data_IF_650690561524
#
_entry.id   IF_650690561524
#
_cell.length_a   1.000
_cell.length_b   1.000
_cell.length_c   1.000
_cell.angle_alpha   90.00
_cell.angle_beta   90.00
_cell.angle_gamma   90.00
#
_symmetry.space_group_name_H-M   'P 1'
#
loop_
_entity.id
_entity.type
_entity.pdbx_description
1 polymer ?
#
# COMPACT_ATOMS: atom_id res chain seq x y z
N UNK A 1 65.30 21.72 32.01
CA UNK A 1 65.51 20.63 30.84
C UNK A 1 65.07 19.46 31.13
N UNK A 2 63.50 19.53 30.92
CA UNK A 2 62.37 18.94 31.64
C UNK A 2 62.13 18.17 30.32
N UNK A 3 62.23 16.40 30.41
CA UNK A 3 62.07 15.41 29.21
C UNK A 3 60.83 14.82 29.74
N UNK A 4 59.44 15.23 28.61
CA UNK A 4 58.12 14.43 28.25
C UNK A 4 58.30 13.39 28.18
N UNK A 5 57.87 12.21 28.88
CA UNK A 5 58.63 10.91 28.45
C UNK A 5 57.06 10.62 28.18
N UNK A 6 56.42 10.16 26.86
CA UNK A 6 55.46 9.68 26.60
C UNK A 6 55.32 8.04 26.60
N UNK A 7 54.17 7.87 27.72
CA UNK A 7 53.89 6.11 27.69
C UNK A 7 52.66 6.08 26.82
N UNK A 8 53.37 5.10 26.05
CA UNK A 8 52.22 4.69 25.08
C UNK A 8 51.41 3.16 25.78
N UNK A 9 50.37 3.80 26.08
CA UNK A 9 49.56 2.86 26.67
C UNK A 9 49.00 1.70 25.41
N UNK A 10 49.70 0.51 25.34
CA UNK A 10 49.07 -0.03 25.29
C UNK A 10 47.20 -0.87 25.08
N UNK A 11 46.82 -0.84 24.22
CA UNK A 11 45.21 -0.82 23.69
C UNK A 11 44.99 -2.43 23.50
N UNK A 12 44.86 -3.40 24.34
CA UNK A 12 44.30 -4.48 24.09
C UNK A 12 42.86 -4.72 23.39
N UNK A 13 42.84 -5.10 22.40
CA UNK A 13 41.64 -5.30 21.58
C UNK A 13 41.18 -6.47 21.51
N UNK A 14 40.51 -7.10 22.66
CA UNK A 14 40.03 -8.53 22.57
C UNK A 14 38.86 -8.53 21.93
N UNK A 15 39.09 -9.05 20.44
CA UNK A 15 38.45 -9.67 19.56
C UNK A 15 37.86 -11.01 20.17
N UNK A 16 36.62 -10.84 20.77
CA UNK A 16 36.04 -11.84 20.90
C UNK A 16 34.91 -12.52 19.78
N UNK A 17 35.80 -13.86 19.22
CA UNK A 17 34.85 -14.67 18.71
C UNK A 17 33.49 -14.94 19.12
N UNK A 18 32.43 -14.34 19.00
CA UNK A 18 31.06 -14.79 18.99
C UNK A 18 30.67 -16.26 18.05
N UNK A 19 31.03 -16.92 18.14
CA UNK A 19 30.82 -18.64 17.97
C UNK A 19 29.21 -18.29 17.76
N UNK A 20 28.71 -18.03 16.35
CA UNK A 20 27.49 -18.54 16.16
C UNK A 20 26.49 -19.79 16.22
N UNK A 21 26.45 -20.26 17.31
CA UNK A 21 25.70 -21.30 17.24
C UNK A 21 24.42 -21.10 16.14
N UNK A 22 24.09 -22.42 15.62
CA UNK A 22 23.12 -22.41 14.08
C UNK A 22 22.17 -23.33 15.03
N UNK A 23 21.05 -22.91 15.40
CA UNK A 23 19.91 -23.30 15.87
C UNK A 23 19.13 -24.51 14.51
N UNK A 24 19.12 -25.30 14.98
CA UNK A 24 18.67 -26.33 14.18
C UNK A 24 17.07 -25.46 13.41
N UNK A 25 17.39 -25.70 12.14
CA UNK A 25 16.30 -24.67 11.45
C UNK A 25 14.96 -24.97 11.35
N UNK A 26 14.20 -24.42 11.92
CA UNK A 26 12.59 -24.08 11.55
C UNK A 26 12.77 -24.43 10.19
N UNK A 27 12.20 -25.34 9.47
CA UNK A 27 11.99 -25.71 8.09
C UNK A 27 11.08 -24.53 7.80
N UNK A 28 11.46 -23.12 7.60
CA UNK A 28 10.52 -22.49 6.63
C UNK A 28 9.59 -23.06 5.88
N UNK A 29 8.33 -23.26 5.87
CA UNK A 29 7.65 -23.77 4.93
C UNK A 29 8.09 -22.90 3.39
N UNK A 30 8.33 -23.58 2.54
CA UNK A 30 8.88 -23.22 0.95
C UNK A 30 7.68 -22.42 1.03
N UNK A 31 7.64 -21.12 0.78
CA UNK A 31 6.27 -20.29 0.10
C UNK A 31 5.99 -21.44 -1.26
N UNK A 32 4.25 -21.01 -1.50
CA UNK A 32 4.35 -22.40 -2.45
C UNK A 32 4.42 -21.32 -4.03
N UNK A 33 4.89 -22.45 -4.38
CA UNK A 33 5.45 -21.62 -5.78
C UNK A 33 4.37 -21.08 -6.83
N UNK A 34 4.42 -19.93 -6.66
CA UNK A 34 3.83 -19.01 -7.49
C UNK A 34 3.76 -19.65 -8.80
N UNK A 35 3.47 -20.16 -9.42
CA UNK A 35 3.16 -20.28 -11.20
C UNK A 35 2.81 -19.12 -11.87
N UNK A 36 3.05 -18.84 -13.25
CA UNK A 36 2.93 -17.64 -13.67
C UNK A 36 1.93 -17.00 -13.46
N UNK A 37 2.04 -15.94 -13.37
CA UNK A 37 0.90 -15.22 -12.59
C UNK A 37 0.19 -14.14 -13.95
N UNK A 38 -1.38 -14.17 -14.13
CA UNK A 38 -1.72 -13.61 -15.13
C UNK A 38 -1.66 -12.14 -15.08
N UNK A 39 -1.21 -11.11 -15.83
CA UNK A 39 -0.75 -9.64 -15.78
C UNK A 39 -1.92 -8.88 -14.93
N UNK A 40 -3.49 -9.19 -15.11
CA UNK A 40 -4.30 -8.67 -14.92
C UNK A 40 -4.27 -8.98 -13.11
N UNK A 41 -3.51 -10.17 -12.65
CA UNK A 41 -3.73 -10.63 -10.99
C UNK A 41 -4.76 -11.17 -11.08
N UNK A 42 -5.95 -11.34 -11.87
CA UNK A 42 -7.13 -12.51 -11.78
C UNK A 42 -6.67 -13.98 -10.76
N UNK A 43 -5.38 -14.05 -11.01
CA UNK A 43 -4.99 -15.37 -10.07
C UNK A 43 -5.31 -15.21 -8.56
N UNK A 44 -4.70 -13.96 -8.43
CA UNK A 44 -4.44 -13.72 -7.05
C UNK A 44 -5.85 -13.08 -6.37
N UNK A 45 -6.11 -13.91 -4.74
CA UNK A 45 -7.84 -13.79 -4.29
C UNK A 45 -7.58 -12.74 -3.30
N UNK A 46 -9.24 -11.61 -3.42
CA UNK A 46 -8.67 -10.35 -2.99
C UNK A 46 -9.61 -11.03 -1.95
N UNK A 47 -9.65 -9.96 -0.98
CA UNK A 47 -10.50 -10.28 0.14
C UNK A 47 -12.05 -10.29 0.32
N UNK A 48 -12.43 -8.99 -0.62
CA UNK A 48 -13.89 -8.63 -1.21
C UNK A 48 -13.81 -9.02 -2.37
N UNK A 49 -15.18 -8.71 -2.99
CA UNK A 49 -15.57 -8.29 -4.19
C UNK A 49 -14.58 -7.36 -5.02
N UNK A 50 -13.89 -7.31 -5.78
CA UNK A 50 -13.54 -6.25 -6.62
C UNK A 50 -14.45 -6.02 -7.80
N UNK A 51 -14.71 -4.67 -7.87
CA UNK A 51 -15.36 -3.82 -8.97
C UNK A 51 -13.99 -3.09 -9.85
N UNK A 52 -14.94 -2.21 -10.80
CA UNK A 52 -13.70 -1.15 -11.46
C UNK A 52 -14.91 -0.52 -12.05
N UNK A 53 -13.62 0.71 -11.79
CA UNK A 53 -13.81 2.27 -12.74
C UNK A 53 -13.44 2.27 -13.71
N UNK A 54 -14.35 2.51 -14.45
CA UNK A 54 -14.00 2.47 -16.03
C UNK A 54 -13.81 4.23 -16.67
N UNK A 55 -12.88 4.51 -17.15
CA UNK A 55 -13.02 6.09 -17.43
C UNK A 55 -11.49 5.87 -18.80
N UNK A 56 -11.79 7.04 -19.44
CA UNK A 56 -10.82 7.24 -20.43
C UNK A 56 -9.35 8.27 -19.90
N UNK A 57 -8.26 7.97 -20.20
CA UNK A 57 -6.83 7.89 -20.08
C UNK A 57 -6.09 8.01 -21.19
N UNK A 58 -5.23 9.98 -21.07
CA UNK A 58 -4.18 10.12 -22.33
C UNK A 58 -4.52 9.09 -23.77
N UNK A 59 -5.70 9.14 -24.06
CA UNK A 59 -6.43 8.51 -24.76
C UNK A 59 -7.13 6.99 -24.89
N UNK A 60 -6.68 6.43 -23.95
CA UNK A 60 -6.87 4.65 -23.54
C UNK A 60 -8.12 4.89 -22.99
N UNK A 61 -8.75 3.95 -23.02
CA UNK A 61 -9.71 2.94 -22.12
C UNK A 61 -9.11 2.43 -21.10
N UNK A 62 -9.52 2.70 -19.95
CA UNK A 62 -8.76 2.21 -18.81
C UNK A 62 -9.73 1.63 -17.60
N UNK A 63 -9.80 0.50 -17.09
CA UNK A 63 -10.15 0.39 -15.57
C UNK A 63 -9.54 0.57 -14.76
N UNK A 64 -9.88 0.83 -13.29
CA UNK A 64 -9.59 0.79 -11.96
C UNK A 64 -10.29 -0.04 -11.20
N UNK A 65 -9.47 -1.06 -10.21
CA UNK A 65 -9.96 -1.84 -9.71
C UNK A 65 -10.09 -1.75 -8.51
N UNK A 66 -10.97 -2.30 -7.38
CA UNK A 66 -11.41 -1.27 -6.59
C UNK A 66 -12.03 -2.21 -5.25
N UNK A 67 -12.24 -2.62 -4.64
CA UNK A 67 -12.95 -3.19 -3.32
C UNK A 67 -13.97 -2.30 -2.56
N UNK A 68 -15.18 -2.24 -2.60
CA UNK A 68 -16.31 -1.41 -1.83
C UNK A 68 -17.07 -2.47 -0.82
N UNK A 69 -16.36 -2.01 0.77
CA UNK A 69 -16.66 -2.90 1.58
C UNK A 69 -17.72 -2.36 2.75
N UNK A 70 -18.88 -2.38 2.66
CA UNK A 70 -19.58 -2.41 4.00
C UNK A 70 -19.55 -2.47 5.40
N UNK A 71 -19.77 -1.78 6.05
CA UNK A 71 -19.51 -1.91 7.84
C UNK A 71 -20.09 -3.06 7.87
N UNK A 72 -19.72 -3.91 9.37
CA UNK A 72 -20.01 -5.11 9.52
C UNK A 72 -20.92 -5.15 10.78
N UNK A 73 -20.70 -4.04 11.54
CA UNK A 73 -21.61 -2.92 12.47
C UNK A 73 -22.29 -2.13 12.23
N UNK A 74 -23.42 -1.52 13.16
CA UNK A 74 -23.78 -0.11 12.58
C UNK A 74 -22.91 0.72 12.17
N UNK A 75 -23.63 1.28 11.05
CA UNK A 75 -22.42 2.09 9.99
C UNK A 75 -22.61 3.75 10.77
N UNK A 76 -21.05 3.92 10.67
CA UNK A 76 -20.72 5.00 11.28
C UNK A 76 -20.94 6.57 10.44
N UNK A 77 -21.03 6.53 9.37
CA UNK A 77 -21.53 7.36 8.13
C UNK A 77 -20.55 8.01 7.27
N UNK A 78 -19.02 7.25 7.56
CA UNK A 78 -17.83 7.46 7.23
C UNK A 78 -16.94 6.98 6.77
N UNK A 79 -16.35 7.01 5.58
CA UNK A 79 -15.88 6.27 4.44
C UNK A 79 -14.73 6.59 4.68
N UNK A 80 -13.23 5.67 4.46
CA UNK A 80 -12.09 5.38 4.43
C UNK A 80 -11.34 5.01 3.07
N UNK A 81 -10.92 5.64 2.57
CA UNK A 81 -9.80 5.24 1.17
C UNK A 81 -8.76 4.57 1.33
N UNK A 82 -8.37 3.83 1.36
CA UNK A 82 -7.17 2.73 1.43
C UNK A 82 -6.31 2.65 -0.04
N UNK A 83 -4.68 3.34 0.05
CA UNK A 83 -3.97 3.34 -0.85
C UNK A 83 -2.74 3.08 -0.64
N UNK A 84 -2.31 1.93 -1.46
CA UNK A 84 -1.08 1.15 -1.27
C UNK A 84 -0.09 1.57 -1.75
N UNK A 85 1.21 1.12 -1.05
CA UNK A 85 2.44 1.68 -1.57
C UNK A 85 2.76 1.05 -3.41
N UNK A 86 3.91 1.78 -3.60
CA UNK A 86 4.48 0.38 -4.13
C UNK A 86 4.58 -0.44 -4.56
N UNK A 87 4.59 -1.47 -5.98
CA UNK A 87 4.84 -3.11 -6.12
C UNK A 87 3.68 -3.76 -5.04
N UNK A 88 2.79 -3.01 -4.42
CA UNK A 88 1.23 -3.46 -3.79
C UNK A 88 -0.20 -2.70 -4.74
N UNK A 89 -0.79 -4.19 -3.61
CA UNK A 89 -1.95 -3.97 -4.93
C UNK A 89 -2.99 -3.99 -3.11
N UNK A 90 -4.13 -3.57 -3.49
CA UNK A 90 -5.18 -3.53 -2.28
C UNK A 90 -5.50 -4.93 -1.51
N UNK A 91 -4.97 -6.06 -2.04
CA UNK A 91 -5.43 -7.51 -1.13
C UNK A 91 -4.51 -7.09 0.12
N UNK A 92 -3.19 -6.80 0.07
CA UNK A 92 -2.53 -6.56 1.80
C UNK A 92 -3.28 -5.72 2.46
N UNK A 93 -4.24 -4.70 2.57
CA UNK A 93 -5.11 -4.59 3.59
C UNK A 93 -6.47 -4.81 4.15
N UNK A 94 -6.42 -6.55 3.59
CA UNK A 94 -7.29 -7.36 4.49
C UNK A 94 -7.36 -7.34 6.00
N UNK A 95 -6.11 -6.85 6.72
CA UNK A 95 -6.71 -6.87 7.82
C UNK A 95 -7.19 -5.35 8.35
N UNK A 96 -6.28 -4.59 7.26
CA UNK A 96 -6.90 -3.06 7.84
C UNK A 96 -8.63 -3.18 7.60
N UNK A 97 -9.10 -3.50 6.44
CA UNK A 97 -10.32 -3.62 6.18
C UNK A 97 -10.91 -3.87 7.52
N UNK A 98 -10.79 -5.47 7.54
CA UNK A 98 -11.54 -6.22 8.63
C UNK A 98 -11.61 -5.35 10.49
N UNK A 99 -10.82 -4.93 10.46
CA UNK A 99 -10.79 -3.70 11.74
C UNK A 99 -11.80 -2.79 11.53
N UNK A 100 -11.20 -1.82 10.61
CA UNK A 100 -12.08 -0.76 10.11
C UNK A 100 -13.51 -1.02 10.15
N UNK A 101 -14.17 -1.51 8.90
CA UNK A 101 -15.36 -2.73 9.13
C UNK A 101 -16.63 -2.86 10.00
N UNK A 102 -15.16 -3.29 11.15
CA UNK A 102 -16.37 -3.66 12.67
C UNK A 102 -16.32 -2.35 13.36
N UNK A 103 -15.39 -1.03 13.27
CA UNK A 103 -15.94 -0.04 13.53
C UNK A 103 -16.43 0.48 13.08
N UNK A 104 -17.25 0.03 12.12
CA UNK A 104 -18.61 1.08 11.64
C UNK A 104 -18.22 1.67 10.24
N UNK A 105 -16.93 1.53 10.01
CA UNK A 105 -16.29 2.81 8.19
C UNK A 105 -17.21 1.84 7.27
N UNK A 106 -17.41 2.35 6.12
CA UNK A 106 -17.03 1.93 4.70
C UNK A 106 -15.53 2.20 4.05
N UNK A 107 -15.43 1.06 3.73
CA UNK A 107 -13.91 1.30 3.06
C UNK A 107 -13.80 1.01 1.78
N UNK A 108 -13.23 1.82 1.04
CA UNK A 108 -12.79 1.87 -0.87
C UNK A 108 -10.78 1.89 -0.52
N UNK A 109 -10.84 0.54 -0.96
CA UNK A 109 -9.63 -0.14 -1.00
C UNK A 109 -9.12 -0.15 -2.93
N UNK A 110 -8.92 0.78 -3.49
CA UNK A 110 -8.22 0.73 -4.31
C UNK A 110 -6.72 0.12 -4.80
N UNK A 111 -6.76 -0.45 -6.22
CA UNK A 111 -5.35 -0.60 -6.98
C UNK A 111 -5.28 0.70 -7.97
N UNK A 112 -4.41 1.16 -7.76
CA UNK A 112 -4.46 2.14 -8.78
C UNK A 112 -3.63 1.66 -9.84
N UNK A 113 -4.25 2.71 -11.27
CA UNK A 113 -3.67 2.51 -12.41
C UNK A 113 -1.93 1.81 -12.19
N UNK A 114 -1.69 1.22 -13.02
CA UNK A 114 -0.54 0.52 -13.35
C UNK A 114 -0.08 -0.79 -12.19
N UNK A 115 -1.49 -0.85 -11.20
CA UNK A 115 -1.24 -2.04 -10.16
C UNK A 115 -2.00 -3.03 -9.95
N UNK A 116 -2.04 -3.86 -9.48
CA UNK A 116 -3.06 -4.75 -9.04
C UNK A 116 -3.44 -5.54 -10.73
N UNK A 117 -5.22 -6.04 -10.19
CA UNK A 117 -6.39 -5.70 -11.16
C UNK A 117 -6.62 -5.13 -12.22
N UNK A 118 -5.90 -3.39 -11.40
CA UNK A 118 -6.34 -2.24 -12.65
C UNK A 118 -5.54 -2.43 -14.15
N UNK A 119 -5.85 -1.34 -14.83
CA UNK A 119 -5.24 -1.40 -16.27
C UNK A 119 -4.10 -1.36 -15.90
N UNK A 120 -2.97 -1.63 -17.31
CA UNK A 120 -1.30 -1.34 -16.62
C UNK A 120 -1.00 -0.09 -18.35
N UNK A 121 -1.83 0.95 -18.97
CA UNK A 121 -1.54 1.14 -19.78
C UNK A 121 -0.01 2.02 -20.04
N UNK A 122 0.56 1.92 -21.04
CA UNK A 122 1.69 2.59 -21.10
C UNK A 122 1.61 4.35 -21.85
N UNK A 123 1.66 4.56 -20.40
CA UNK A 123 1.59 6.32 -20.11
C UNK A 123 2.11 6.97 -18.48
N UNK A 124 2.63 8.40 -18.42
CA UNK A 124 2.75 8.54 -17.85
C UNK A 124 2.34 8.18 -16.08
N UNK A 125 2.97 7.88 -15.58
CA UNK A 125 2.03 8.15 -13.84
C UNK A 125 2.33 8.57 -12.81
N UNK A 126 1.80 10.06 -12.79
CA UNK A 126 1.56 10.90 -11.97
C UNK A 126 1.30 11.02 -10.53
N UNK A 127 1.18 11.55 -9.91
CA UNK A 127 0.57 11.64 -8.34
C UNK A 127 -0.35 12.60 -8.71
N UNK A 128 -0.66 13.44 -9.46
CA UNK A 128 -1.57 13.91 -10.02
C UNK A 128 -3.13 13.42 -10.60
N UNK A 129 -2.49 12.30 -11.55
CA UNK A 129 -3.41 11.91 -12.27
C UNK A 129 -4.08 10.31 -11.02
N UNK A 130 -3.17 9.85 -10.55
CA UNK A 130 -3.24 9.20 -9.25
C UNK A 130 -4.41 9.31 -8.35
N UNK A 131 -3.95 11.16 -7.86
CA UNK A 131 -5.43 11.47 -6.89
C UNK A 131 -6.71 12.13 -7.43
N UNK A 132 -6.87 12.54 -8.65
CA UNK A 132 -7.99 12.62 -9.86
C UNK A 132 -8.56 11.46 -10.01
N UNK A 133 -7.71 9.90 -10.33
CA UNK A 133 -8.85 8.92 -10.17
C UNK A 133 -9.65 7.99 -8.70
N UNK A 134 -9.11 8.98 -7.27
CA UNK A 134 -9.63 8.50 -6.43
C UNK A 134 -10.76 9.81 -6.18
N UNK A 135 -10.58 11.18 -6.44
CA UNK A 135 -11.89 11.78 -6.46
C UNK A 135 -12.62 11.09 -8.11
N UNK A 136 -12.58 10.56 -8.69
CA UNK A 136 -13.30 10.16 -9.57
C UNK A 136 -14.31 9.27 -8.96
N UNK A 137 -13.65 8.11 -8.29
CA UNK A 137 -13.91 7.01 -7.64
C UNK A 137 -15.32 7.30 -6.56
N UNK A 138 -14.54 8.56 -5.40
CA UNK A 138 -15.56 9.18 -4.81
C UNK A 138 -16.51 9.91 -5.45
N UNK A 139 -16.52 10.34 -6.00
CA UNK A 139 -17.96 11.27 -7.12
C UNK A 139 -19.40 9.67 -7.80
N UNK A 140 -17.86 9.05 -8.26
CA UNK A 140 -18.90 7.96 -9.15
C UNK A 140 -19.81 7.00 -7.67
N UNK A 141 -19.28 7.43 -6.64
CA UNK A 141 -19.82 6.65 -5.21
C UNK A 141 -20.68 7.63 -4.80
N UNK A 142 -21.20 8.66 -4.96
CA UNK A 142 -21.94 9.59 -4.20
C UNK A 142 -21.35 10.26 -3.20
N UNK A 143 -20.22 9.55 -2.89
CA UNK A 143 -19.13 10.14 -1.51
C UNK A 143 -18.61 11.67 -1.58
N UNK A 144 -18.97 12.44 -0.87
CA UNK A 144 -18.43 13.87 -0.93
C UNK A 144 -17.57 14.41 -0.31
N UNK A 145 -16.89 13.50 0.67
CA UNK A 145 -15.87 13.21 1.59
C UNK A 145 -15.63 12.00 2.10
N UNK A 146 -13.69 12.11 2.25
CA UNK A 146 -13.62 10.50 3.39
C UNK A 146 -11.92 10.67 3.87
N UNK A 147 -11.95 10.07 4.62
CA UNK A 147 -10.67 9.61 5.39
C UNK A 147 -9.98 9.03 4.47
N UNK A 148 -8.88 9.48 4.04
CA UNK A 148 -7.90 9.10 2.74
C UNK A 148 -6.93 8.40 3.68
N UNK A 149 -6.01 7.02 3.39
CA UNK A 149 -5.24 6.47 4.63
C UNK A 149 -4.11 6.43 3.23
N UNK A 150 -2.78 6.66 3.30
CA UNK A 150 -2.14 6.22 2.34
C UNK A 150 -0.57 5.46 2.78
N UNK A 151 -0.30 3.86 2.21
CA UNK A 151 1.06 4.18 2.67
C UNK A 151 2.31 3.76 1.78
N UNK A 152 3.00 4.33 1.87
CA UNK A 152 4.78 4.79 1.21
C UNK A 152 4.03 5.85 0.12
N UNK A 153 4.18 5.74 -0.76
CA UNK A 153 3.47 6.44 -2.56
C UNK A 153 2.24 6.40 -1.97
N UNK A 154 1.21 5.44 -1.87
CA UNK A 154 0.13 5.89 -1.92
C UNK A 154 -0.41 7.03 -0.25
N UNK A 155 1.00 7.16 0.42
CA UNK A 155 0.71 8.53 1.31
C UNK A 155 1.29 9.87 0.52
N UNK A 156 1.94 9.62 -0.72
CA UNK A 156 2.27 10.94 -1.48
C UNK A 156 1.18 11.07 -2.11
N UNK A 157 0.04 10.11 -2.71
CA UNK A 157 -0.60 10.53 -3.43
C UNK A 157 -1.89 10.95 -2.27
N UNK A 158 -2.11 10.72 -1.19
CA UNK A 158 -2.70 11.19 -0.03
C UNK A 158 -2.86 12.71 0.37
N UNK A 159 -1.66 12.91 0.29
CA UNK A 159 -1.14 14.29 0.24
C UNK A 159 -1.26 15.09 -0.97
N UNK A 160 -0.95 14.29 -2.31
CA UNK A 160 -1.73 15.08 -3.39
C UNK A 160 -3.12 15.62 -3.47
N UNK A 161 -4.10 14.54 -2.96
CA UNK A 161 -5.49 14.61 -3.24
C UNK A 161 -5.73 15.67 -2.10
N UNK A 162 -5.24 15.89 -0.50
CA UNK A 162 -5.69 16.89 0.04
C UNK A 162 -5.29 18.20 -0.47
N UNK A 163 -4.44 18.44 -1.13
CA UNK A 163 -4.13 19.92 -1.58
C UNK A 163 -5.14 20.26 -2.82
N UNK A 164 -5.17 19.14 -3.64
CA UNK A 164 -6.09 19.40 -4.44
C UNK A 164 -7.43 19.76 -4.68
N UNK A 165 -8.01 18.65 -3.46
CA UNK A 165 -9.45 18.51 -3.08
C UNK A 165 -10.04 18.69 -2.09
N UNK A 166 -9.13 19.72 -1.55
CA UNK A 166 -9.14 20.29 0.32
C UNK A 166 -11.06 20.08 0.78
N UNK A 167 -11.83 19.80 -0.14
CA UNK A 167 -13.16 19.93 0.23
C UNK A 167 -13.79 18.34 0.12
N UNK A 168 -13.35 17.73 -0.27
CA UNK A 168 -13.49 16.43 0.02
C UNK A 168 -12.59 15.70 1.06
#
# INVERSE_FOLDING_TARGET
MNSFGFRLHRVWISMTFMALLALPGSTAAQPASWGPMSPSMEDVAYPHPVSYLSFRMYGQDVRMAYMDVSPATAANGQTVVLLHGGNFFAEYWKNTIEVLRHEGFRILATDRIGYGRSSKPLVPYTLHDMALHIKMLLEEKGIPGAAIVGHSMGGMVTSRFAFSYPEM
#
